data_IF_866680150010
#
_entry.id   IF_866680150010
#
_cell.length_a   1.000
_cell.length_b   1.000
_cell.length_c   1.000
_cell.angle_alpha   90.00
_cell.angle_beta   90.00
_cell.angle_gamma   90.00
#
_symmetry.space_group_name_H-M   'P 1'
#
loop_
_entity.id
_entity.type
_entity.pdbx_description
1 polymer ?
#
# COMPACT_ATOMS: atom_id res chain seq x y z
N UNK A 1 63.39 -8.04 40.21
CA UNK A 1 63.76 -7.47 39.45
C UNK A 1 62.52 -5.91 39.10
N UNK A 2 62.67 -5.14 39.49
CA UNK A 2 61.88 -4.13 39.13
C UNK A 2 62.72 -2.99 38.02
N UNK A 3 62.09 -2.37 37.34
CA UNK A 3 62.31 -1.37 36.51
C UNK A 3 60.75 -1.16 35.45
N UNK A 4 59.70 -0.06 35.89
CA UNK A 4 59.89 1.26 35.18
C UNK A 4 59.39 1.10 33.95
N UNK A 5 58.22 1.86 33.37
CA UNK A 5 57.28 3.01 33.04
C UNK A 5 57.84 3.77 32.83
N UNK A 6 57.54 4.99 31.66
CA UNK A 6 56.23 5.34 31.87
C UNK A 6 55.85 5.94 29.93
N UNK A 7 54.73 6.45 30.15
CA UNK A 7 53.75 7.84 29.21
C UNK A 7 53.89 7.88 27.54
N UNK A 8 53.00 7.87 27.04
CA UNK A 8 52.11 9.11 26.30
C UNK A 8 50.92 9.09 25.90
N UNK A 9 50.46 9.82 26.58
CA UNK A 9 49.09 10.67 26.41
C UNK A 9 47.75 10.32 26.15
N UNK A 10 46.45 10.82 26.47
CA UNK A 10 45.30 11.41 26.22
C UNK A 10 44.89 11.98 25.03
N UNK A 11 43.48 11.23 24.56
CA UNK A 11 42.47 12.30 24.28
C UNK A 11 41.34 11.25 24.71
N UNK A 12 40.56 11.56 25.91
CA UNK A 12 39.41 11.80 26.19
C UNK A 12 38.46 12.35 25.09
N UNK A 13 37.37 11.84 24.48
CA UNK A 13 35.96 11.91 24.28
C UNK A 13 34.76 11.20 25.03
N UNK A 14 34.75 11.72 26.46
CA UNK A 14 33.13 11.23 27.11
C UNK A 14 32.60 11.72 25.82
N UNK A 15 31.29 11.04 25.75
CA UNK A 15 30.35 11.45 24.83
C UNK A 15 29.23 10.51 24.89
N UNK A 16 28.73 10.07 26.34
CA UNK A 16 27.23 10.28 25.96
C UNK A 16 26.82 9.89 24.78
N UNK A 17 25.52 8.56 24.58
CA UNK A 17 24.58 9.03 22.91
C UNK A 17 23.73 9.76 23.79
N UNK A 18 23.92 11.10 23.90
CA UNK A 18 23.02 12.06 24.13
C UNK A 18 21.71 12.27 22.91
N UNK A 19 20.87 11.85 23.54
CA UNK A 19 19.18 12.20 22.88
C UNK A 19 19.16 11.47 21.57
N UNK A 20 18.53 10.53 20.98
CA UNK A 20 17.61 10.12 20.33
C UNK A 20 17.07 11.01 20.17
N UNK A 21 16.81 11.89 19.06
CA UNK A 21 15.89 13.26 18.46
C UNK A 21 14.89 12.39 17.77
N UNK A 22 13.99 12.98 19.23
CA UNK A 22 12.80 12.34 18.75
C UNK A 22 12.40 13.37 17.26
N UNK A 23 12.01 12.46 16.28
CA UNK A 23 12.20 13.07 14.91
C UNK A 23 11.86 12.46 13.39
N UNK A 24 12.03 11.02 13.50
CA UNK A 24 12.07 10.52 11.85
C UNK A 24 11.00 9.44 12.35
N UNK A 25 10.41 9.03 13.18
CA UNK A 25 9.38 8.16 13.41
C UNK A 25 7.55 8.90 12.52
N UNK A 26 7.66 9.80 12.26
CA UNK A 26 6.39 10.65 11.46
C UNK A 26 6.27 10.63 9.53
N UNK A 27 6.22 9.40 9.17
CA UNK A 27 6.73 9.33 7.83
C UNK A 27 5.88 8.11 7.34
N UNK A 28 5.70 6.85 7.98
CA UNK A 28 4.55 6.14 8.07
C UNK A 28 3.85 6.29 8.39
N UNK A 29 2.79 6.55 7.00
CA UNK A 29 1.45 6.24 7.43
C UNK A 29 1.34 5.13 7.36
N UNK A 30 0.87 4.50 8.94
CA UNK A 30 0.90 3.14 9.01
C UNK A 30 -1.20 2.61 8.68
N UNK A 31 -1.06 1.83 8.05
CA UNK A 31 -2.49 1.23 7.48
C UNK A 31 -3.77 1.27 8.56
N UNK A 32 -3.33 2.08 9.87
CA UNK A 32 -4.16 2.34 10.95
C UNK A 32 -5.27 3.21 10.23
N UNK A 33 -4.86 4.14 9.25
CA UNK A 33 -5.51 5.03 8.76
C UNK A 33 -6.53 4.43 7.90
N UNK A 34 -6.10 3.97 7.13
CA UNK A 34 -7.25 3.45 6.10
C UNK A 34 -8.51 2.74 6.71
N UNK A 35 -8.22 2.32 7.96
CA UNK A 35 -9.23 1.64 9.13
C UNK A 35 -10.39 2.76 9.21
N UNK A 36 -10.23 4.19 9.32
CA UNK A 36 -10.75 5.22 9.66
C UNK A 36 -11.84 5.78 8.41
N UNK A 37 -11.04 5.38 7.23
CA UNK A 37 -11.80 6.09 6.09
C UNK A 37 -12.83 4.61 5.29
N UNK A 38 -12.72 3.58 5.85
CA UNK A 38 -13.24 2.70 5.19
C UNK A 38 -13.67 1.40 5.47
N UNK A 39 -14.88 0.81 5.70
CA UNK A 39 -15.13 -0.19 6.21
C UNK A 39 -15.11 -1.74 5.12
N UNK A 40 -13.44 -2.07 5.47
CA UNK A 40 -13.07 -3.33 4.08
C UNK A 40 -14.10 -4.37 4.34
N UNK A 41 -14.98 -4.88 5.29
CA UNK A 41 -15.62 -6.14 5.53
C UNK A 41 -16.73 -5.71 5.13
N UNK A 42 -17.49 -4.63 4.78
CA UNK A 42 -19.02 -4.06 4.05
C UNK A 42 -18.75 -4.11 2.80
N UNK A 43 -17.62 -3.44 2.87
CA UNK A 43 -17.32 -2.91 1.24
C UNK A 43 -16.86 -4.20 0.48
N UNK A 44 -16.42 -5.30 0.76
CA UNK A 44 -15.96 -6.79 -0.18
C UNK A 44 -17.02 -7.26 -0.17
N UNK A 45 -18.11 -7.39 0.79
CA UNK A 45 -19.49 -8.45 1.66
C UNK A 45 -19.83 -7.85 0.21
N UNK A 46 -20.22 -6.24 -0.06
CA UNK A 46 -21.39 -5.95 -0.98
C UNK A 46 -21.17 -6.11 -2.37
N UNK A 47 -20.16 -7.00 -2.95
CA UNK A 47 -19.86 -7.06 -3.84
C UNK A 47 -19.59 -8.81 -4.00
N UNK A 48 -19.81 -9.38 -2.80
CA UNK A 48 -19.60 -10.66 -2.46
C UNK A 48 -20.98 -12.08 -3.36
N UNK A 49 -20.06 -12.71 -3.42
CA UNK A 49 -20.88 -13.89 -4.41
C UNK A 49 -22.73 -14.67 -2.89
N UNK A 50 -22.94 -14.69 -4.12
CA UNK A 50 -24.96 -15.35 -3.38
C UNK A 50 -24.52 -16.73 -2.88
N UNK A 51 -25.70 -17.37 -2.16
CA UNK A 51 -25.29 -18.90 -2.20
C UNK A 51 -25.58 -19.89 -3.96
N UNK A 52 -25.08 -20.69 -3.16
CA UNK A 52 -25.18 -21.04 -4.51
C UNK A 52 -24.87 -20.75 -6.11
N UNK A 53 -24.23 -19.73 -6.09
CA UNK A 53 -23.43 -18.78 -7.44
C UNK A 53 -21.68 -19.78 -7.45
N UNK A 54 -21.29 -19.76 -9.07
CA UNK A 54 -20.14 -19.98 -9.31
C UNK A 54 -19.10 -19.46 -8.79
N UNK A 55 -18.38 -19.43 -8.46
CA UNK A 55 -17.22 -18.45 -8.19
C UNK A 55 -16.37 -18.33 -8.25
N UNK A 56 -16.18 -18.47 -9.98
CA UNK A 56 -15.46 -18.78 -11.20
C UNK A 56 -16.25 -17.73 -12.34
N UNK A 57 -17.19 -17.53 -12.40
CA UNK A 57 -18.25 -17.23 -13.24
C UNK A 57 -18.38 -15.34 -13.54
N UNK A 58 -18.17 -14.94 -12.57
CA UNK A 58 -18.18 -13.40 -12.88
C UNK A 58 -16.54 -12.98 -13.46
N UNK A 59 -15.46 -13.54 -12.36
CA UNK A 59 -14.41 -12.73 -12.53
C UNK A 59 -13.15 -13.56 -12.92
N UNK A 60 -13.66 -15.11 -13.02
CA UNK A 60 -12.42 -16.13 -13.93
C UNK A 60 -11.70 -16.25 -13.14
N UNK A 61 -11.42 -15.95 -11.91
CA UNK A 61 -10.48 -16.74 -10.76
C UNK A 61 -11.76 -16.94 -9.66
N UNK A 62 -11.00 -17.86 -8.36
CA UNK A 62 -11.86 -17.94 -7.37
C UNK A 62 -12.11 -16.71 -6.60
N UNK A 63 -13.61 -16.33 -6.78
CA UNK A 63 -13.92 -14.87 -5.90
C UNK A 63 -14.53 -15.42 -4.37
N UNK A 64 -14.34 -16.54 -4.28
CA UNK A 64 -14.82 -16.46 -2.45
C UNK A 64 -13.29 -16.61 -2.09
N UNK A 65 -12.36 -17.44 -2.50
CA UNK A 65 -11.03 -17.35 -1.98
C UNK A 65 -9.75 -15.84 -1.81
N UNK A 66 -10.50 -15.24 -3.14
CA UNK A 66 -10.21 -13.77 -2.99
C UNK A 66 -10.82 -13.45 -1.68
N UNK A 67 -12.09 -13.09 -1.78
CA UNK A 67 -12.70 -12.50 -0.41
C UNK A 67 -12.40 -12.59 1.02
N UNK A 68 -11.90 -13.96 0.94
CA UNK A 68 -11.40 -14.01 2.40
C UNK A 68 -10.38 -13.74 2.53
N UNK A 69 -9.26 -13.11 1.50
CA UNK A 69 -7.96 -12.69 1.82
C UNK A 69 -8.58 -10.88 2.26
N UNK A 70 -7.38 -11.11 3.38
CA UNK A 70 -7.16 -9.21 3.68
C UNK A 70 -6.52 -8.19 2.80
N UNK A 71 -7.05 -7.11 2.47
CA UNK A 71 -6.40 -5.99 1.42
C UNK A 71 -5.17 -5.55 1.75
N UNK A 72 -4.36 -5.49 3.32
CA UNK A 72 -3.24 -6.04 3.03
C UNK A 72 -2.66 -7.19 3.55
N UNK A 73 -2.93 -8.17 2.98
CA UNK A 73 -2.01 -9.57 3.33
C UNK A 73 -0.94 -9.42 2.91
N UNK A 74 -0.15 -9.99 3.52
CA UNK A 74 1.62 -10.45 3.53
C UNK A 74 1.99 -10.75 2.21
N UNK A 75 3.02 -10.85 1.53
CA UNK A 75 3.27 -11.27 0.05
C UNK A 75 5.00 -11.69 0.56
N UNK A 76 5.13 -12.71 -0.04
CA UNK A 76 6.33 -13.18 0.67
C UNK A 76 7.59 -12.31 -1.01
N UNK A 77 8.82 -11.99 -0.41
CA UNK A 77 9.39 -10.87 -1.31
C UNK A 77 10.38 -11.97 -2.47
N UNK A 78 10.15 -11.68 -3.41
CA UNK A 78 10.76 -12.79 -4.70
C UNK A 78 11.42 -11.87 -5.47
N UNK A 79 12.33 -11.36 -4.80
CA UNK A 79 12.99 -10.32 -5.84
C UNK A 79 14.61 -10.99 -5.42
N UNK A 80 15.51 -10.55 -6.46
CA UNK A 80 17.11 -11.24 -6.29
C UNK A 80 17.63 -10.26 -5.08
N UNK A 81 18.35 -11.30 -4.43
CA UNK A 81 19.49 -10.70 -2.94
C UNK A 81 19.99 -9.53 -3.35
N UNK A 82 20.64 -9.21 -4.51
CA UNK A 82 21.33 -7.68 -5.23
C UNK A 82 20.04 -6.83 -4.93
N UNK A 83 18.86 -7.10 -5.09
CA UNK A 83 17.63 -5.43 -5.33
C UNK A 83 17.79 -5.22 -3.77
N UNK A 84 18.06 -6.03 -2.47
CA UNK A 84 17.97 -4.83 -1.42
C UNK A 84 19.20 -4.02 -1.02
N UNK A 85 20.10 -3.94 -1.83
CA UNK A 85 21.00 -3.52 -1.23
C UNK A 85 21.29 -1.99 -2.93
N UNK A 86 20.51 -2.09 -3.51
CA UNK A 86 20.12 -1.43 -4.40
C UNK A 86 19.59 0.21 -4.04
N UNK A 87 20.48 1.65 -4.01
CA UNK A 87 19.99 2.37 -3.56
C UNK A 87 19.71 3.36 -4.32
N UNK A 88 18.63 4.36 -4.70
CA UNK A 88 17.24 5.09 -5.40
C UNK A 88 18.20 6.18 -5.11
N UNK A 89 17.72 7.45 -5.81
CA UNK A 89 17.97 9.21 -5.39
C UNK A 89 16.84 8.84 -4.89
N UNK A 90 16.46 9.77 -3.66
CA UNK A 90 15.64 10.37 -3.05
C UNK A 90 14.50 11.35 -3.63
N UNK A 91 15.02 11.80 -4.32
CA UNK A 91 13.93 13.10 -5.57
C UNK A 91 13.86 12.90 -6.62
N UNK A 92 12.82 11.78 -6.33
CA UNK A 92 12.34 11.12 -7.73
C UNK A 92 10.98 12.12 -8.16
N UNK A 93 10.79 12.08 -9.21
CA UNK A 93 9.38 13.14 -9.30
C UNK A 93 8.28 12.14 -8.87
N UNK A 94 6.97 12.65 -8.33
CA UNK A 94 5.60 11.91 -7.99
C UNK A 94 5.26 11.62 -9.22
N UNK A 95 4.57 10.39 -8.73
CA UNK A 95 3.88 9.39 -10.16
C UNK A 95 2.22 9.88 -9.59
N UNK A 96 1.33 9.84 -10.77
CA UNK A 96 -0.13 9.87 -10.18
C UNK A 96 -0.48 7.92 -10.83
N UNK A 97 -0.80 7.24 -10.39
CA UNK A 97 -1.36 5.80 -10.65
C UNK A 97 -2.41 5.65 -10.99
N UNK A 98 -2.87 5.01 -12.36
CA UNK A 98 -4.42 4.84 -12.92
C UNK A 98 -4.48 3.39 -13.21
N UNK A 99 -5.83 3.29 -12.16
CA UNK A 99 -6.46 1.65 -12.23
C UNK A 99 -7.51 1.42 -12.61
N UNK A 100 -7.55 1.12 -14.17
CA UNK A 100 -8.60 1.46 -14.73
C UNK A 100 -9.52 -0.40 -14.72
N UNK A 101 -10.50 -0.09 -14.16
CA UNK A 101 -11.53 -1.40 -13.71
C UNK A 101 -12.77 -1.62 -14.93
N UNK A 102 -13.04 -2.86 -14.54
CA UNK A 102 -14.56 -3.10 -15.57
C UNK A 102 -15.04 -4.39 -14.46
N UNK A 103 -15.97 -4.25 -13.88
CA UNK A 103 -16.61 -5.43 -13.35
C UNK A 103 -15.66 -6.53 -12.03
N UNK A 104 -14.49 -5.79 -11.91
CA UNK A 104 -13.54 -6.11 -10.88
C UNK A 104 -13.87 -6.63 -9.61
N UNK A 105 -13.61 -7.62 -8.65
CA UNK A 105 -13.71 -8.18 -7.50
C UNK A 105 -13.69 -7.04 -6.73
N UNK A 106 -14.25 -6.95 -5.55
CA UNK A 106 -14.25 -5.66 -4.62
C UNK A 106 -12.73 -6.00 -3.74
N UNK A 107 -12.67 -7.33 -3.59
CA UNK A 107 -11.43 -7.66 -2.85
C UNK A 107 -10.69 -7.43 -3.76
N UNK A 108 -10.30 -8.11 -4.88
CA UNK A 108 -9.26 -7.56 -5.61
C UNK A 108 -8.74 -6.28 -6.15
N UNK A 109 -9.55 -5.16 -6.57
CA UNK A 109 -9.61 -4.12 -6.46
C UNK A 109 -8.94 -2.88 -5.23
N UNK A 110 -9.58 -3.35 -4.29
CA UNK A 110 -9.23 -2.54 -3.07
C UNK A 110 -7.79 -2.93 -2.90
N UNK A 111 -7.29 -4.70 -2.83
CA UNK A 111 -5.83 -4.85 -2.46
C UNK A 111 -5.03 -4.61 -3.55
N UNK A 112 -5.64 -3.97 -4.39
CA UNK A 112 -4.80 -3.11 -5.19
C UNK A 112 -4.31 -1.59 -5.11
N UNK A 113 -5.42 -0.90 -4.71
CA UNK A 113 -4.93 0.44 -3.93
C UNK A 113 -4.40 0.38 -2.79
N UNK A 114 -4.93 -1.10 -1.71
CA UNK A 114 -3.84 -0.96 -0.40
C UNK A 114 -2.25 -1.38 -0.77
N UNK A 115 -2.21 -1.92 -2.03
CA UNK A 115 -0.95 -2.46 -2.35
C UNK A 115 -0.25 -1.68 -2.54
N UNK A 116 -0.13 -0.46 -3.38
CA UNK A 116 0.22 0.81 -4.08
C UNK A 116 0.64 1.50 -2.64
N UNK A 117 -0.74 2.11 -1.73
CA UNK A 117 -0.57 3.02 -0.58
C UNK A 117 1.08 2.48 0.47
N UNK A 118 0.61 0.44 0.78
CA UNK A 118 1.78 0.25 1.60
C UNK A 118 3.53 0.22 0.98
N UNK A 119 3.08 0.23 -0.03
CA UNK A 119 4.67 -0.64 -0.87
C UNK A 119 5.29 0.45 -1.70
N UNK A 120 4.74 1.87 -1.31
CA UNK A 120 5.11 3.25 -2.23
C UNK A 120 5.82 3.91 -1.38
N UNK A 121 6.93 4.63 -1.60
CA UNK A 121 6.99 5.91 -0.39
C UNK A 121 5.68 7.18 -0.76
N UNK A 122 5.53 7.37 0.57
CA UNK A 122 4.22 8.05 0.48
C UNK A 122 4.59 9.57 -0.15
N UNK A 123 6.01 10.06 -0.45
CA UNK A 123 6.22 11.19 -1.08
C UNK A 123 6.06 11.03 -2.48
N UNK A 124 6.18 9.83 -2.79
CA UNK A 124 6.06 9.67 -4.45
C UNK A 124 4.49 9.35 -5.27
N UNK A 125 4.10 9.28 -4.42
CA UNK A 125 2.30 9.13 -5.10
C UNK A 125 1.82 10.25 -4.55
N UNK A 126 1.53 10.75 -5.91
CA UNK A 126 0.63 12.11 -6.45
C UNK A 126 -0.78 11.94 -5.71
N UNK A 127 -1.52 11.04 -6.49
CA UNK A 127 -2.78 10.69 -6.75
C UNK A 127 -3.24 9.29 -7.62
N UNK A 128 -4.16 8.52 -7.32
CA UNK A 128 -4.31 7.46 -7.54
C UNK A 128 -5.84 7.29 -8.07
N UNK A 129 -5.89 7.18 -9.39
CA UNK A 129 -7.14 7.23 -10.20
C UNK A 129 -7.76 6.07 -10.26
N UNK A 130 -9.14 6.07 -9.80
CA UNK A 130 -9.71 4.84 -9.91
C UNK A 130 -10.47 4.94 -11.54
N UNK A 131 -10.54 4.72 -12.51
CA UNK A 131 -11.16 4.80 -13.69
C UNK A 131 -12.09 3.69 -14.11
N UNK A 132 -13.73 4.01 -13.56
CA UNK A 132 -14.61 3.13 -13.89
C UNK A 132 -14.95 3.09 -15.49
N UNK A 133 -14.48 1.71 -16.03
CA UNK A 133 -14.99 1.53 -17.47
C UNK A 133 -16.00 0.92 -17.81
N UNK A 134 -17.24 1.78 -17.15
CA UNK A 134 -18.88 1.13 -17.49
C UNK A 134 -18.99 0.04 -16.59
N UNK A 135 -18.59 -0.22 -15.58
CA UNK A 135 -18.85 -0.94 -14.66
C UNK A 135 -20.19 -1.24 -14.66
N UNK A 136 -21.08 -2.88 -14.58
CA UNK A 136 -22.45 -2.84 -14.62
C UNK A 136 -23.18 -2.00 -13.29
N UNK A 137 -22.46 -2.36 -12.13
CA UNK A 137 -22.66 -1.93 -10.87
C UNK A 137 -22.00 -0.25 -11.01
N UNK A 138 -22.99 0.59 -11.59
CA UNK A 138 -23.29 2.29 -11.20
C UNK A 138 -22.59 2.81 -9.86
N UNK A 139 -23.36 2.44 -8.90
CA UNK A 139 -23.41 2.71 -7.63
C UNK A 139 -21.69 1.78 -6.62
N UNK A 140 -21.43 2.26 -5.85
CA UNK A 140 -20.48 1.50 -4.65
C UNK A 140 -19.38 1.24 -4.78
N UNK A 141 -18.77 1.09 -6.09
CA UNK A 141 -17.40 0.18 -5.96
C UNK A 141 -16.39 1.58 -6.13
N UNK A 142 -15.95 2.58 -6.98
CA UNK A 142 -15.07 3.39 -7.10
C UNK A 142 -15.14 4.67 -6.17
N UNK A 143 -16.84 4.67 -6.18
CA UNK A 143 -16.89 5.88 -4.82
C UNK A 143 -16.56 5.81 -3.43
N UNK A 144 -16.95 4.29 -3.15
CA UNK A 144 -16.47 3.93 -1.61
C UNK A 144 -15.02 3.78 -1.51
N UNK A 145 -14.27 3.75 -2.52
CA UNK A 145 -12.62 3.87 -2.79
C UNK A 145 -12.03 5.29 -2.72
N UNK A 146 -12.50 6.21 -3.42
CA UNK A 146 -12.70 7.60 -3.00
C UNK A 146 -12.15 8.38 -2.11
N UNK A 147 -13.00 7.58 -1.19
CA UNK A 147 -12.71 7.83 0.42
C UNK A 147 -11.41 7.55 0.86
N UNK A 148 -10.66 6.62 0.43
CA UNK A 148 -9.13 6.62 0.63
C UNK A 148 -8.33 7.89 0.39
N UNK A 149 -7.22 7.93 0.84
CA UNK A 149 -5.90 9.27 0.95
C UNK A 149 -5.65 8.90 -0.31
N UNK A 150 -5.83 10.64 -1.25
CA UNK A 150 -5.38 10.24 -2.35
C UNK A 150 -5.88 9.78 -3.61
N UNK A 151 -6.94 9.55 -3.18
CA UNK A 151 -7.76 8.37 -4.64
C UNK A 151 -9.36 9.26 -4.98
N UNK A 152 -9.44 9.28 -6.37
CA UNK A 152 -10.16 10.15 -6.57
C UNK A 152 -10.52 8.97 -7.75
N UNK A 153 -11.93 9.08 -8.02
CA UNK A 153 -12.75 8.19 -8.98
C UNK A 153 -13.19 8.75 -10.24
N UNK A 154 -13.44 8.19 -11.20
CA UNK A 154 -13.59 8.34 -12.73
C UNK A 154 -14.67 7.49 -13.35
N UNK A 155 -15.88 7.86 -13.47
CA UNK A 155 -16.63 6.89 -14.49
C UNK A 155 -16.47 7.60 -16.13
N UNK A 156 -16.18 6.29 -17.05
CA UNK A 156 -16.65 6.65 -18.36
C UNK A 156 -18.48 6.66 -18.27
N UNK A 157 -19.01 7.24 -18.96
CA UNK A 157 -20.56 7.00 -19.82
C UNK A 157 -20.55 5.80 -20.46
N UNK A 158 -19.71 5.16 -21.42
CA UNK A 158 -19.74 4.22 -22.02
C UNK A 158 -18.22 3.40 -22.36
N UNK A 159 -18.51 2.57 -22.71
CA UNK A 159 -17.85 1.82 -22.95
C UNK A 159 -17.02 2.10 -24.38
N UNK A 160 -16.20 2.15 -24.63
CA UNK A 160 -15.48 2.72 -26.05
C UNK A 160 -14.81 0.93 -26.36
N UNK A 161 -15.37 1.24 -27.83
CA UNK A 161 -15.39 -0.25 -29.03
C UNK A 161 -14.22 0.21 -29.32
#
# INVERSE_FOLDING_TARGET
>A
MSADDPSVVDRHVDSSPSSLTDGQAELFTPFSTLSSYLDEVAYVAAGGLRHGDDAYSRNKFNQLASDSLRSNRPVPDTRNAKCLTKKYRIDLPQTSVIINFHNEARSTLLRTVVSVLNRSPEHLIKEIFLVDDFSDDSKYDGQELSKIQKSEAIRNEKKRR
#
